data_IF_481351225797
#
_entry.id   IF_481351225797
#
_cell.length_a   1.000
_cell.length_b   1.000
_cell.length_c   1.000
_cell.angle_alpha   90.00
_cell.angle_beta   90.00
_cell.angle_gamma   90.00
#
_symmetry.space_group_name_H-M   'P 1'
#
loop_
_entity.id
_entity.type
_entity.pdbx_description
1 polymer ?
#
# COMPACT_ATOMS: atom_id res chain seq x y z
N UNK A 1 2.72 7.94 -25.95
CA UNK A 1 2.45 8.59 -24.13
C UNK A 1 1.29 9.31 -23.58
N UNK A 2 1.60 9.34 -22.65
CA UNK A 2 0.13 9.43 -21.69
C UNK A 2 0.20 11.09 -21.36
N UNK A 3 -0.65 11.90 -21.36
CA UNK A 3 -0.63 13.59 -21.15
C UNK A 3 -1.05 13.36 -19.71
N UNK A 4 -0.05 13.87 -18.95
CA UNK A 4 -0.55 14.40 -17.27
C UNK A 4 -0.95 15.78 -17.38
N UNK A 5 -2.01 15.83 -16.54
CA UNK A 5 -2.58 16.83 -16.03
C UNK A 5 -2.75 16.97 -14.27
N UNK A 6 -2.87 17.98 -14.08
CA UNK A 6 -3.00 18.22 -12.32
C UNK A 6 -4.06 18.72 -11.86
N UNK A 7 -4.71 18.43 -10.38
CA UNK A 7 -5.90 18.57 -10.50
C UNK A 7 -5.39 20.25 -9.76
N UNK A 8 -6.55 21.17 -9.94
CA UNK A 8 -6.44 22.64 -10.00
C UNK A 8 -5.49 23.72 -8.66
N UNK A 9 -6.00 22.57 -7.26
CA UNK A 9 -5.59 22.56 -6.23
C UNK A 9 -4.70 22.11 -5.13
N UNK A 10 -3.36 21.12 -6.68
CA UNK A 10 -2.73 20.52 -5.84
C UNK A 10 -1.28 21.16 -5.19
N UNK A 11 -1.49 22.57 -5.51
CA UNK A 11 -0.24 23.28 -4.68
C UNK A 11 -0.76 24.25 -3.66
N UNK A 12 -2.10 23.79 -3.32
CA UNK A 12 -2.74 24.39 -2.01
C UNK A 12 -2.16 24.42 -0.88
N UNK A 13 -2.07 24.78 0.22
CA UNK A 13 -1.84 24.90 1.51
C UNK A 13 -2.76 25.36 2.41
N UNK A 14 -3.44 25.17 3.39
CA UNK A 14 -4.06 25.23 4.46
C UNK A 14 -2.64 26.16 5.08
N UNK A 15 -2.29 25.48 5.74
CA UNK A 15 -0.93 26.61 6.84
C UNK A 15 -0.01 25.51 6.84
N UNK A 16 1.65 26.33 7.05
CA UNK A 16 2.72 24.93 7.60
C UNK A 16 1.76 23.86 8.42
N UNK A 17 1.43 24.23 9.47
CA UNK A 17 1.45 22.68 10.40
C UNK A 17 0.38 22.13 9.91
N UNK A 18 -0.30 21.80 8.46
CA UNK A 18 -1.15 21.03 8.31
C UNK A 18 -0.67 20.76 6.79
N UNK A 19 0.32 20.93 5.93
CA UNK A 19 1.16 21.20 4.87
C UNK A 19 0.29 20.26 3.63
N UNK A 20 -0.76 20.30 3.60
CA UNK A 20 -2.04 20.00 3.05
C UNK A 20 -3.01 20.92 2.17
N UNK A 21 -3.58 20.54 1.35
CA UNK A 21 -4.73 21.44 1.37
C UNK A 21 -6.19 21.58 1.90
N UNK A 22 -6.99 22.41 2.09
CA UNK A 22 -8.62 21.92 2.39
C UNK A 22 -9.32 20.72 1.77
N UNK A 23 -9.94 20.46 3.03
CA UNK A 23 -10.91 19.13 2.73
C UNK A 23 -11.67 19.58 1.32
N UNK A 24 -12.21 20.70 1.55
CA UNK A 24 -12.66 21.04 -0.31
C UNK A 24 -12.21 21.15 -1.15
N UNK A 25 -11.05 21.67 -1.05
CA UNK A 25 -10.06 21.55 -2.41
C UNK A 25 -9.55 20.34 -2.58
N UNK A 26 -9.18 19.29 -1.84
CA UNK A 26 -8.55 17.87 -1.97
C UNK A 26 -9.81 17.03 -2.91
N UNK A 27 -11.14 17.37 -2.06
CA UNK A 27 -12.54 16.90 -2.88
C UNK A 27 -12.75 17.06 -3.86
N UNK A 28 -12.57 18.48 -4.23
CA UNK A 28 -12.96 18.79 -5.50
C UNK A 28 -12.14 18.36 -6.50
N UNK A 29 -10.79 18.69 -6.61
CA UNK A 29 -10.07 17.54 -7.01
C UNK A 29 -10.43 16.53 -7.03
N UNK A 30 -9.72 15.69 -6.53
CA UNK A 30 -10.93 14.04 -6.52
C UNK A 30 -12.05 13.93 -7.42
N UNK A 31 -12.85 14.65 -7.11
CA UNK A 31 -14.42 14.45 -7.85
C UNK A 31 -14.11 15.22 -9.52
N UNK A 32 -13.15 16.08 -9.80
CA UNK A 32 -13.37 16.54 -11.18
C UNK A 32 -12.27 15.54 -11.54
N UNK A 33 -11.20 14.73 -10.94
CA UNK A 33 -10.63 14.10 -12.01
C UNK A 33 -11.54 12.31 -12.10
N UNK A 34 -12.42 12.47 -11.90
CA UNK A 34 -13.48 11.33 -11.90
C UNK A 34 -14.71 11.39 -12.65
N UNK A 35 -15.13 12.68 -12.96
CA UNK A 35 -15.77 13.32 -13.71
C UNK A 35 -15.21 13.21 -15.07
N UNK A 36 -13.93 13.75 -15.59
CA UNK A 36 -13.52 14.18 -16.56
C UNK A 36 -13.54 12.70 -17.34
N UNK A 37 -13.81 12.04 -18.19
CA UNK A 37 -14.27 11.58 -19.25
C UNK A 37 -12.42 11.25 -19.88
N UNK A 38 -11.95 12.35 -20.27
CA UNK A 38 -10.57 12.33 -20.32
C UNK A 38 -9.53 11.48 -19.93
N UNK A 39 -9.47 11.55 -18.21
CA UNK A 39 -8.96 11.08 -17.68
C UNK A 39 -8.96 9.25 -17.36
N UNK A 40 -7.67 8.95 -17.32
CA UNK A 40 -7.60 7.18 -17.19
C UNK A 40 -7.52 6.77 -15.88
N UNK A 41 -6.66 7.71 -15.61
CA UNK A 41 -5.45 7.32 -14.03
C UNK A 41 -5.49 8.52 -13.68
N UNK A 42 -5.48 8.37 -12.18
CA UNK A 42 -5.27 9.18 -11.15
C UNK A 42 -4.45 8.95 -9.90
N UNK A 43 -3.53 9.86 -9.77
CA UNK A 43 -2.40 9.26 -8.95
C UNK A 43 -2.47 10.38 -8.00
N UNK A 44 -2.08 9.84 -6.95
CA UNK A 44 -2.09 10.99 -5.59
C UNK A 44 -0.21 11.86 -5.87
N UNK A 45 -0.26 12.71 -5.45
CA UNK A 45 0.70 13.99 -5.79
C UNK A 45 1.90 12.79 -4.58
N UNK A 46 1.50 12.54 -3.30
CA UNK A 46 2.37 12.54 -1.99
C UNK A 46 1.40 11.42 -1.36
N UNK A 47 1.66 11.08 -0.13
CA UNK A 47 0.90 11.04 0.92
C UNK A 47 0.46 12.18 1.95
N UNK A 48 0.62 11.62 3.37
CA UNK A 48 0.10 12.38 4.34
C UNK A 48 0.28 12.19 5.95
N UNK A 49 -1.36 12.48 6.77
CA UNK A 49 -1.34 12.05 7.78
C UNK A 49 -3.02 11.96 7.86
N UNK A 50 -3.51 12.49 7.17
CA UNK A 50 -4.97 12.89 7.22
C UNK A 50 -6.01 13.10 5.77
N UNK A 51 -5.45 12.15 5.13
CA UNK A 51 -6.66 11.62 4.34
C UNK A 51 -7.71 11.06 4.31
N UNK A 52 -7.88 10.37 5.65
CA UNK A 52 -9.13 9.86 6.23
C UNK A 52 -10.11 10.85 6.56
N UNK A 53 -10.01 12.30 7.08
CA UNK A 53 -10.48 13.47 6.71
C UNK A 53 -11.81 13.47 5.71
N UNK A 54 -11.36 13.20 4.68
CA UNK A 54 -11.85 13.12 3.31
C UNK A 54 -13.17 12.38 3.54
N UNK A 55 -13.22 11.16 4.02
CA UNK A 55 -14.16 9.49 3.59
C UNK A 55 -15.43 10.05 3.89
N UNK A 56 -15.73 10.94 5.06
CA UNK A 56 -17.53 11.53 4.58
C UNK A 56 -17.90 12.31 3.28
N UNK A 57 -17.07 13.26 2.79
CA UNK A 57 -17.03 13.99 1.81
C UNK A 57 -17.13 13.11 0.32
N UNK A 58 -16.36 12.36 0.17
CA UNK A 58 -15.97 11.65 -1.22
C UNK A 58 -17.72 11.29 -1.55
N UNK A 59 -17.98 11.62 -2.82
CA UNK A 59 -19.52 10.84 -3.23
C UNK A 59 -18.79 9.52 -3.83
N UNK A 60 -19.38 8.51 -3.35
CA UNK A 60 -18.76 7.32 -3.65
C UNK A 60 -19.44 6.88 -4.91
N UNK A 61 -20.90 7.72 -5.03
CA UNK A 61 -21.77 6.94 -6.13
C UNK A 61 -20.83 7.78 -7.82
N UNK A 62 -20.45 8.64 -7.55
CA UNK A 62 -19.99 9.62 -8.51
C UNK A 62 -18.40 8.57 -9.11
N UNK A 63 -17.80 8.09 -8.03
CA UNK A 63 -17.01 6.95 -8.50
C UNK A 63 -16.84 6.05 -9.20
N UNK A 64 -18.31 5.54 -8.41
CA UNK A 64 -18.36 4.02 -8.42
C UNK A 64 -19.08 4.15 -10.62
N UNK A 65 -19.78 5.16 -10.71
CA UNK A 65 -20.23 5.20 -12.35
C UNK A 65 -19.33 5.76 -12.63
N UNK A 66 -18.07 6.09 -12.48
CA UNK A 66 -16.86 6.85 -13.32
C UNK A 66 -15.47 5.93 -13.07
N UNK A 67 -15.73 4.73 -13.21
CA UNK A 67 -14.81 3.64 -12.47
C UNK A 67 -13.37 4.20 -13.35
N UNK A 68 -11.91 4.60 -12.60
CA UNK A 68 -11.03 5.11 -12.93
C UNK A 68 -9.86 3.78 -12.27
N UNK A 69 -8.68 3.90 -13.18
CA UNK A 69 -7.36 3.77 -12.24
C UNK A 69 -7.06 4.37 -10.91
N UNK A 70 -7.23 4.43 -10.16
CA UNK A 70 -6.19 4.85 -8.39
C UNK A 70 -5.47 4.65 -7.90
N UNK A 71 -4.54 5.17 -8.02
CA UNK A 71 -3.09 4.73 -7.20
C UNK A 71 -2.21 6.17 -6.16
N UNK A 72 -1.91 5.19 -5.38
CA UNK A 72 -0.94 5.85 -4.43
C UNK A 72 -0.76 4.31 -3.04
N UNK A 73 0.07 5.50 -2.04
CA UNK A 73 -0.08 4.35 -0.65
C UNK A 73 0.01 5.43 0.46
N UNK A 74 0.67 5.24 1.65
CA UNK A 74 1.25 5.31 2.75
C UNK A 74 -0.34 6.23 3.23
N UNK A 75 -0.58 7.28 3.30
CA UNK A 75 -1.53 7.88 4.13
C UNK A 75 -2.95 7.51 3.46
N UNK A 76 -2.49 7.23 1.84
CA UNK A 76 -3.64 7.11 0.77
C UNK A 76 -4.63 5.64 1.11
N UNK A 77 -3.48 4.60 1.97
CA UNK A 77 -4.34 3.42 2.63
C UNK A 77 -6.05 3.91 2.74
N UNK A 78 -6.02 4.96 3.57
CA UNK A 78 -7.55 5.12 4.09
C UNK A 78 -8.75 5.72 2.47
N UNK A 79 -8.22 6.48 1.70
CA UNK A 79 -8.83 5.88 0.36
C UNK A 79 -8.85 5.35 -0.40
N UNK A 80 -7.93 4.72 -0.48
CA UNK A 80 -8.14 3.41 -1.36
C UNK A 80 -8.53 2.31 -0.77
N UNK A 81 -8.47 2.32 0.51
CA UNK A 81 -9.59 0.89 1.67
C UNK A 81 -11.09 1.49 1.12
N UNK A 82 -11.29 2.65 1.44
CA UNK A 82 -12.63 3.12 1.90
C UNK A 82 -13.07 3.16 0.41
N UNK A 83 -12.96 3.51 -0.72
CA UNK A 83 -13.34 3.54 -2.34
C UNK A 83 -13.35 2.18 -2.81
N UNK A 84 -13.00 1.19 -2.21
CA UNK A 84 -12.98 -0.13 -2.28
C UNK A 84 -13.98 -1.01 -1.88
N UNK A 85 -14.17 -0.50 -0.42
CA UNK A 85 -14.81 -1.40 0.17
C UNK A 85 -16.69 -0.47 0.15
N UNK A 86 -16.79 0.84 -0.43
CA UNK A 86 -17.96 1.19 -0.68
C UNK A 86 -18.32 1.09 -1.91
N UNK A 87 -17.31 1.18 -3.39
CA UNK A 87 -17.88 1.03 -4.68
C UNK A 87 -17.83 -0.21 -5.21
N UNK A 88 -16.51 -1.59 -4.65
CA UNK A 88 -16.39 -2.42 -5.29
C UNK A 88 -14.94 -2.48 -5.82
N UNK A 89 -14.78 -0.67 -6.56
CA UNK A 89 -13.66 -0.82 -7.46
C UNK A 89 -12.26 -1.09 -7.05
N UNK A 90 -11.68 -2.04 -7.87
CA UNK A 90 -10.40 -2.49 -8.01
C UNK A 90 -9.52 -0.73 -7.86
N UNK A 91 -8.94 -0.83 -7.04
CA UNK A 91 -7.94 0.44 -6.80
C UNK A 91 -6.38 0.21 -6.53
N UNK A 92 -5.31 0.68 -6.38
CA UNK A 92 -4.19 0.47 -6.18
C UNK A 92 -2.85 1.29 -5.46
N UNK A 93 -2.53 0.20 -4.87
CA UNK A 93 -1.41 0.55 -3.48
C UNK A 93 -0.35 0.46 -4.43
N UNK A 94 0.59 1.20 -4.47
CA UNK A 94 1.76 1.38 -5.81
C UNK A 94 1.90 3.15 -5.43
N UNK A 95 3.17 3.62 -6.58
CA UNK A 95 3.87 4.77 -6.46
C UNK A 95 2.95 5.96 -6.60
N UNK A 96 3.56 7.17 -5.33
CA UNK A 96 2.68 8.44 -5.86
C UNK A 96 3.27 8.64 -7.21
N UNK A 97 2.90 9.71 -7.56
CA UNK A 97 3.31 10.64 -8.80
C UNK A 97 4.79 11.26 -8.52
N UNK A 98 4.82 11.85 -7.11
CA UNK A 98 6.02 12.00 -7.30
C UNK A 98 7.27 10.93 -7.07
N UNK A 99 6.97 9.81 -7.20
CA UNK A 99 7.90 9.07 -6.92
C UNK A 99 8.48 8.09 -7.77
N UNK A 100 7.77 8.73 -8.92
CA UNK A 100 8.71 8.65 -10.38
C UNK A 100 9.34 9.99 -11.12
N UNK A 101 9.63 10.55 -10.01
CA UNK A 101 10.60 11.76 -10.33
C UNK A 101 11.79 10.98 -10.10
N UNK A 102 11.90 9.96 -9.45
CA UNK A 102 13.34 9.12 -8.79
C UNK A 102 14.26 9.31 -9.74
N UNK A 103 15.75 9.78 -10.16
CA UNK A 103 16.65 9.54 -11.36
C UNK A 103 17.62 8.43 -11.23
N UNK A 104 17.52 7.64 -9.88
CA UNK A 104 17.70 6.27 -9.64
C UNK A 104 16.77 4.99 -9.00
N UNK A 105 16.76 3.56 -9.49
CA UNK A 105 16.35 2.68 -8.28
C UNK A 105 14.56 2.58 -8.69
N UNK A 106 14.48 3.35 -9.89
CA UNK A 106 12.90 3.23 -10.26
C UNK A 106 12.64 2.17 -11.28
N UNK A 107 13.78 1.43 -11.82
CA UNK A 107 13.06 0.39 -13.01
C UNK A 107 11.91 -0.69 -12.48
N UNK A 108 12.32 -1.43 -11.24
CA UNK A 108 11.61 -2.32 -10.86
C UNK A 108 9.56 -1.60 -10.73
N UNK A 109 10.03 -0.55 -9.89
CA UNK A 109 8.64 0.21 -9.21
C UNK A 109 7.74 0.40 -11.19
N UNK A 110 8.81 0.81 -12.15
CA UNK A 110 7.92 1.54 -13.48
C UNK A 110 8.09 -0.33 -14.00
N UNK A 111 8.22 -1.38 -14.20
CA UNK A 111 7.92 -2.19 -14.48
C UNK A 111 6.61 -2.80 -13.89
N UNK A 112 6.79 -3.15 -12.54
CA UNK A 112 5.62 -3.45 -12.03
C UNK A 112 3.95 -2.28 -12.11
N UNK A 113 4.57 -0.91 -12.15
CA UNK A 113 3.51 -0.43 -12.71
C UNK A 113 2.71 -0.60 -13.72
N UNK A 114 3.86 -0.54 -14.93
CA UNK A 114 3.41 -0.68 -15.99
C UNK A 114 2.27 -2.30 -16.41
N UNK A 115 3.42 -3.41 -15.50
CA UNK A 115 2.79 -4.60 -15.99
C UNK A 115 1.33 -4.96 -15.05
N UNK A 116 0.79 -3.83 -13.80
CA UNK A 116 -0.28 -4.25 -13.46
C UNK A 116 -1.31 -3.27 -13.48
N UNK A 117 -1.13 -1.96 -14.10
CA UNK A 117 -1.70 -1.08 -14.74
C UNK A 117 -2.23 -1.08 -16.84
N UNK A 118 -1.36 -1.25 -16.86
CA UNK A 118 -1.04 -0.94 -18.59
C UNK A 118 -1.30 -2.49 -19.49
N UNK A 119 -0.62 -3.53 -18.94
CA UNK A 119 -0.97 -4.82 -19.65
C UNK A 119 -1.86 -5.53 -18.81
N UNK A 120 -2.74 -6.23 -19.94
CA UNK A 120 -3.45 -7.39 -19.23
C UNK A 120 -2.81 -8.93 -19.01
N UNK A 121 -1.28 -8.68 -18.66
CA UNK A 121 -0.84 -9.91 -17.94
C UNK A 121 -1.18 -9.98 -16.62
N UNK A 122 -0.48 -11.59 -16.30
CA UNK A 122 -0.29 -11.52 -14.98
C UNK A 122 1.29 -10.99 -14.30
N UNK A 123 0.96 -10.32 -13.20
CA UNK A 123 2.22 -9.73 -12.56
C UNK A 123 2.51 -10.68 -11.50
N UNK A 124 3.77 -11.06 -11.28
CA UNK A 124 4.43 -11.53 -9.79
C UNK A 124 5.47 -10.58 -9.55
N UNK A 125 5.07 -10.85 -8.19
CA UNK A 125 5.71 -9.87 -7.22
C UNK A 125 7.19 -10.37 -6.87
N UNK A 126 8.25 -10.77 -7.69
CA UNK A 126 9.55 -11.33 -7.22
C UNK A 126 10.36 -9.70 -6.51
N UNK A 127 11.30 -9.89 -5.24
CA UNK A 127 12.35 -9.14 -5.14
C UNK A 127 13.31 -8.46 -6.22
N UNK A 128 13.78 -7.20 -5.63
CA UNK A 128 14.56 -6.04 -6.16
C UNK A 128 15.62 -6.79 -6.29
N UNK A 129 16.80 -6.39 -6.54
CA UNK A 129 18.07 -6.43 -6.66
C UNK A 129 18.72 -5.99 -5.66
N UNK A 130 18.38 -4.74 -5.40
CA UNK A 130 18.69 -3.82 -4.49
C UNK A 130 17.92 -2.67 -3.85
N UNK A 131 17.69 -2.31 -3.03
CA UNK A 131 17.03 -1.08 -2.37
C UNK A 131 17.61 0.11 -1.20
N UNK A 132 16.81 1.05 -1.04
CA UNK A 132 17.17 2.04 -0.51
C UNK A 132 15.92 2.49 0.30
N UNK A 133 15.93 3.26 1.10
CA UNK A 133 15.44 4.48 2.26
C UNK A 133 15.76 5.98 2.48
N UNK A 134 16.47 5.95 1.68
CA UNK A 134 17.45 7.49 1.61
C UNK A 134 16.37 8.63 1.11
N UNK A 135 16.20 8.80 1.27
CA UNK A 135 15.30 10.74 1.58
C UNK A 135 15.62 11.24 0.29
N UNK A 136 15.40 10.49 -1.10
CA UNK A 136 15.70 10.43 -2.51
C UNK A 136 14.88 11.95 -3.08
N UNK A 137 14.31 12.41 -2.18
CA UNK A 137 13.59 13.94 -2.69
C UNK A 137 14.27 15.59 -1.93
N UNK A 138 15.45 14.97 -1.26
CA UNK A 138 16.31 15.44 -0.87
C UNK A 138 17.47 15.40 -1.47
N UNK A 139 18.44 14.20 -1.44
CA UNK A 139 19.42 14.09 -2.18
C UNK A 139 19.32 12.93 -3.39
N UNK A 140 19.16 13.33 -4.32
CA UNK A 140 18.88 12.37 -5.61
C UNK A 140 20.35 11.17 -5.96
N UNK A 141 21.48 12.29 -5.66
CA UNK A 141 22.43 11.81 -6.54
C UNK A 141 23.40 10.96 -5.23
N UNK A 142 23.31 11.42 -4.15
CA UNK A 142 24.15 10.62 -3.02
C UNK A 142 23.35 9.32 -2.39
N UNK A 143 22.26 8.56 -3.30
CA UNK A 143 21.95 7.53 -2.57
C UNK A 143 22.21 6.12 -2.52
N UNK A 144 22.42 5.70 -1.38
CA UNK A 144 22.86 4.16 -0.96
C UNK A 144 22.23 3.37 -1.12
N UNK A 145 22.38 1.81 -2.49
CA UNK A 145 21.36 1.09 -2.61
C UNK A 145 21.58 -0.01 -1.79
N UNK A 146 21.30 -1.23 -1.05
CA UNK A 146 21.78 -2.03 -0.32
C UNK A 146 21.32 -2.91 -1.06
N UNK A 147 22.29 -4.17 -1.24
CA UNK A 147 21.81 -5.94 -1.69
C UNK A 147 20.81 -5.90 -1.48
N UNK A 148 19.48 -6.19 -1.49
CA UNK A 148 18.10 -6.96 -1.35
C UNK A 148 18.58 -8.76 -0.94
N UNK A 149 18.20 -9.27 0.36
CA UNK A 149 18.83 -10.45 0.21
C UNK A 149 16.79 -11.02 -0.37
N UNK A 150 15.86 -10.47 -0.38
CA UNK A 150 14.85 -11.16 -1.07
C UNK A 150 13.75 -11.05 0.45
N UNK A 151 12.63 -11.63 0.09
CA UNK A 151 11.50 -12.07 0.69
C UNK A 151 12.25 -13.35 1.50
N UNK A 152 11.72 -13.28 2.55
CA UNK A 152 11.53 -14.28 3.57
C UNK A 152 10.23 -15.18 4.00
N UNK A 153 10.24 -16.61 4.03
CA UNK A 153 8.90 -17.14 4.33
C UNK A 153 8.87 -17.30 6.16
N UNK A 154 8.60 -17.12 6.99
CA UNK A 154 7.90 -17.40 8.29
C UNK A 154 6.76 -18.60 8.21
N UNK A 155 5.73 -18.56 7.69
CA UNK A 155 5.05 -19.63 7.56
C UNK A 155 4.94 -20.21 6.22
N UNK A 156 4.72 -21.50 5.32
CA UNK A 156 4.80 -22.37 4.75
C UNK A 156 3.26 -22.51 4.57
N UNK A 157 3.30 -21.96 2.76
CA UNK A 157 1.77 -22.49 2.43
C UNK A 157 1.31 -21.93 1.16
N UNK A 158 -0.11 -22.46 1.09
CA UNK A 158 -0.38 -21.92 0.17
C UNK A 158 -1.61 -21.29 0.16
N UNK A 159 -2.14 -20.35 -0.31
CA UNK A 159 -3.46 -19.39 -0.48
C UNK A 159 -3.98 -18.49 -1.83
N UNK A 160 -5.31 -19.01 -1.55
CA UNK A 160 -5.97 -18.15 -3.04
C UNK A 160 -6.37 -16.88 -2.46
N UNK A 161 -6.71 -15.43 -3.21
CA UNK A 161 -7.93 -14.37 -2.44
C UNK A 161 -7.50 -13.47 -3.22
N UNK A 162 -8.95 -12.49 -2.82
CA UNK A 162 -8.39 -10.88 -2.60
C UNK A 162 -7.53 -10.54 -1.90
N UNK A 163 -6.87 -9.29 -2.52
CA UNK A 163 -6.00 -8.51 -1.85
C UNK A 163 -6.60 -7.64 -0.81
N UNK A 164 -6.21 -6.82 0.26
CA UNK A 164 -6.83 -5.84 0.86
C UNK A 164 -5.64 -5.19 1.59
N UNK A 165 -5.66 -4.03 2.65
CA UNK A 165 -4.44 -3.70 3.31
C UNK A 165 -3.63 -2.60 2.76
N UNK A 166 -2.31 -2.08 3.36
CA UNK A 166 -1.14 -1.23 2.57
C UNK A 166 -0.75 -0.63 3.92
N UNK A 167 -0.55 0.58 4.42
CA UNK A 167 -0.05 0.99 5.56
C UNK A 167 -0.97 0.74 6.82
N UNK A 168 -0.19 0.07 7.64
CA UNK A 168 -1.30 -0.79 8.82
C UNK A 168 -1.33 0.45 9.70
N UNK A 169 -0.96 1.04 9.98
CA UNK A 169 -1.56 2.30 11.51
C UNK A 169 -2.26 2.88 10.48
N UNK A 170 -2.34 3.65 9.19
CA UNK A 170 -3.40 4.11 8.81
C UNK A 170 -4.98 3.19 8.04
N UNK A 171 -4.65 1.82 8.08
CA UNK A 171 -5.57 0.91 7.89
C UNK A 171 -6.29 0.78 8.78
N UNK A 172 -5.84 0.68 10.08
CA UNK A 172 -6.50 0.38 11.59
C UNK A 172 -7.16 1.93 12.19
N UNK A 173 -6.64 3.02 11.05
CA UNK A 173 -8.30 4.28 10.80
C UNK A 173 -9.46 3.93 10.44
N UNK A 174 -9.70 2.87 10.02
CA UNK A 174 -11.02 2.65 9.28
C UNK A 174 -11.93 1.79 10.46
N UNK A 175 -11.04 0.88 11.10
CA UNK A 175 -11.86 0.29 11.77
C UNK A 175 -13.22 0.75 12.53
N UNK A 176 -14.04 -0.13 12.63
CA UNK A 176 -15.41 0.37 13.43
C UNK A 176 -16.21 1.44 12.52
N UNK A 177 -15.80 1.70 11.41
CA UNK A 177 -16.67 2.52 10.39
C UNK A 177 -16.89 1.80 9.21
N UNK A 178 -17.69 2.24 8.52
CA UNK A 178 -18.64 1.72 6.93
C UNK A 178 -17.70 1.80 6.33
N UNK A 179 -16.48 2.40 6.31
CA UNK A 179 -15.29 2.68 5.26
C UNK A 179 -14.16 1.11 5.50
N UNK A 180 -14.31 0.58 6.07
CA UNK A 180 -13.67 -0.75 6.72
C UNK A 180 -14.02 -1.97 5.65
N UNK A 181 -13.15 -2.32 4.80
CA UNK A 181 -13.16 -3.52 4.09
C UNK A 181 -13.25 -4.72 4.59
N UNK A 182 -13.96 -5.63 4.27
CA UNK A 182 -14.25 -7.23 4.47
C UNK A 182 -12.96 -7.69 4.67
N UNK A 183 -12.44 -8.18 5.51
CA UNK A 183 -10.84 -8.82 5.36
C UNK A 183 -11.22 -9.86 5.47
N UNK A 184 -12.65 -10.90 5.12
CA UNK A 184 -12.36 -12.03 5.66
C UNK A 184 -12.19 -13.01 4.31
N UNK A 185 -11.62 -13.97 4.38
CA UNK A 185 -10.89 -14.59 2.96
C UNK A 185 -10.28 -13.59 2.53
N UNK A 186 -9.42 -12.84 2.95
CA UNK A 186 -8.95 -12.27 2.11
C UNK A 186 -6.81 -12.59 2.39
N UNK A 187 -6.44 -11.98 1.19
CA UNK A 187 -4.96 -12.31 1.84
C UNK A 187 -4.53 -11.16 1.99
N UNK A 188 -3.60 -10.56 3.03
CA UNK A 188 -3.55 -9.40 3.85
C UNK A 188 -2.07 -8.70 3.06
N UNK A 189 -2.06 -7.33 2.88
CA UNK A 189 -0.55 -7.24 2.40
C UNK A 189 -0.31 -5.81 3.63
N UNK A 190 0.71 -5.76 4.22
CA UNK A 190 1.00 -5.05 4.98
C UNK A 190 2.58 -4.17 5.35
N UNK A 191 2.73 -2.89 5.60
CA UNK A 191 3.40 -2.49 6.09
C UNK A 191 3.43 -1.14 6.45
N UNK A 192 4.29 -0.72 7.36
CA UNK A 192 4.25 0.68 8.13
C UNK A 192 5.42 1.58 7.71
N UNK A 193 5.70 3.37 7.82
CA UNK A 193 6.20 3.90 8.14
C UNK A 193 7.35 3.69 8.82
N UNK A 194 8.51 4.54 8.84
CA UNK A 194 9.62 4.44 9.93
C UNK A 194 9.03 5.61 10.94
N UNK A 195 8.30 6.72 10.90
CA UNK A 195 8.11 7.02 11.95
C UNK A 195 8.30 6.94 13.45
N UNK A 196 8.12 5.75 13.43
CA UNK A 196 8.15 5.29 14.72
C UNK A 196 9.85 5.01 15.43
N UNK A 197 10.25 5.15 14.39
CA UNK A 197 11.80 4.57 14.42
C UNK A 197 11.80 3.28 15.35
N UNK A 198 13.08 3.65 16.55
CA UNK A 198 13.71 1.95 17.51
C UNK A 198 12.29 1.41 17.80
N UNK A 199 10.70 1.96 18.17
CA UNK A 199 9.90 1.36 18.61
C UNK A 199 9.07 0.91 17.42
N UNK A 200 9.60 0.91 16.23
CA UNK A 200 8.10 0.48 15.42
C UNK A 200 7.92 -1.10 15.78
N UNK A 201 8.85 -1.87 15.86
CA UNK A 201 8.68 -3.40 16.28
C UNK A 201 6.87 -3.25 17.50
N UNK A 202 7.54 -1.88 18.49
CA UNK A 202 6.03 -2.26 19.59
C UNK A 202 4.64 -1.92 19.07
N UNK A 203 4.93 -1.06 18.05
CA UNK A 203 4.10 -0.20 17.60
C UNK A 203 3.30 -1.18 16.39
N UNK A 204 3.92 -1.91 15.74
CA UNK A 204 3.37 -2.55 14.71
C UNK A 204 3.31 -3.75 15.77
N UNK A 205 3.47 -4.44 16.10
CA UNK A 205 2.97 -5.20 17.32
C UNK A 205 1.27 -5.35 17.83
N UNK A 206 1.41 -4.01 18.43
CA UNK A 206 0.13 -3.36 18.80
C UNK A 206 -1.55 -3.43 17.78
N UNK A 207 -0.81 -2.57 16.43
CA UNK A 207 -1.31 -2.48 15.74
C UNK A 207 -1.81 -3.20 14.49
N UNK A 208 -0.78 -4.98 14.09
CA UNK A 208 -1.70 -5.73 13.73
C UNK A 208 -2.27 -6.55 14.83
N UNK A 209 -2.10 -6.97 15.95
CA UNK A 209 -2.85 -7.32 17.29
C UNK A 209 -4.58 -6.71 17.27
N UNK A 210 -4.39 -5.39 17.30
CA UNK A 210 -5.75 -4.68 16.53
C UNK A 210 -6.35 -4.98 15.49
N UNK A 211 -5.88 -5.01 14.45
CA UNK A 211 -6.48 -5.93 13.36
C UNK A 211 -6.95 -7.10 13.42
N UNK A 212 -6.13 -7.80 13.94
CA UNK A 212 -6.18 -9.51 14.05
C UNK A 212 -7.77 -9.43 14.93
N UNK A 213 -7.68 -8.50 16.02
CA UNK A 213 -9.36 -9.04 16.76
C UNK A 213 -10.02 -8.43 15.71
N UNK A 214 -10.25 -7.45 14.63
CA UNK A 214 -10.89 -7.23 14.09
C UNK A 214 -11.67 -8.40 13.43
N UNK A 215 -10.57 -9.53 13.00
CA UNK A 215 -10.78 -10.25 12.22
C UNK A 215 -11.62 -11.76 13.19
N UNK A 216 -12.03 -11.15 14.51
CA UNK A 216 -12.04 -12.61 15.24
C UNK A 216 -13.39 -13.39 14.38
N UNK A 217 -12.93 -14.96 14.36
CA UNK A 217 -13.80 -15.61 13.51
C UNK A 217 -13.52 -15.80 12.15
N UNK A 218 -12.85 -14.99 11.58
CA UNK A 218 -12.76 -14.43 9.68
C UNK A 218 -11.17 -15.69 9.98
N UNK A 219 -11.34 -16.28 8.85
CA UNK A 219 -10.25 -16.50 7.99
C UNK A 219 -9.34 -15.64 7.08
N UNK A 220 -8.31 -15.14 7.50
CA UNK A 220 -7.47 -14.52 7.03
C UNK A 220 -6.62 -15.57 6.05
N UNK A 221 -6.43 -15.55 4.76
CA UNK A 221 -5.99 -16.43 3.91
C UNK A 221 -4.03 -16.25 4.04
N UNK A 222 -3.93 -15.24 3.98
CA UNK A 222 -2.60 -15.67 3.98
C UNK A 222 -1.57 -13.51 4.76
N UNK A 223 -0.65 -13.59 5.00
CA UNK A 223 -0.37 -12.27 5.24
C UNK A 223 1.19 -12.09 4.31
N UNK A 224 1.09 -10.81 3.68
CA UNK A 224 2.61 -10.46 3.06
C UNK A 224 3.08 -9.19 4.01
N UNK A 225 4.18 -8.99 4.43
CA UNK A 225 4.30 -7.81 4.83
C UNK A 225 5.57 -6.77 4.35
N UNK A 226 5.44 -6.23 3.48
CA UNK A 226 6.87 -4.98 3.63
C UNK A 226 7.60 -5.33 4.38
N UNK A 227 8.70 -4.53 3.32
CA UNK A 227 9.96 -4.24 4.44
C UNK A 227 9.73 -2.84 4.80
N UNK A 228 10.33 -3.08 6.02
CA UNK A 228 10.39 -1.87 7.60
C UNK A 228 11.95 -0.99 6.76
N UNK A 229 11.88 0.37 7.07
CA UNK A 229 13.01 0.99 6.73
C UNK A 229 14.28 0.70 8.07
N UNK A 230 15.33 1.48 7.77
CA UNK A 230 16.45 1.05 8.39
C UNK A 230 16.26 1.74 9.90
N UNK A 231 15.76 2.86 10.12
CA UNK A 231 15.42 3.26 11.42
C UNK A 231 14.67 2.63 12.09
N UNK A 232 13.85 1.74 12.10
CA UNK A 232 12.92 0.99 12.18
C UNK A 232 13.26 -0.17 13.46
N UNK A 233 14.88 -0.21 12.59
CA UNK A 233 15.87 -1.69 13.52
C UNK A 233 15.37 -3.07 13.64
N UNK A 234 14.29 -3.30 12.59
CA UNK A 234 13.52 -4.17 12.21
C UNK A 234 14.25 -5.28 11.95
N UNK A 235 14.88 -6.65 12.58
CA UNK A 235 15.29 -7.97 11.91
C UNK A 235 14.24 -8.62 11.32
N UNK A 236 15.07 -9.59 11.25
CA UNK A 236 14.13 -11.14 10.94
C UNK A 236 13.45 -11.78 12.41
N UNK A 237 14.42 -12.14 13.40
CA UNK A 237 14.04 -12.27 14.21
C UNK A 237 13.04 -11.44 15.27
N UNK A 238 13.23 -10.24 15.49
CA UNK A 238 11.68 -9.32 15.71
C UNK A 238 10.40 -9.20 14.93
N UNK A 239 10.43 -9.41 13.79
CA UNK A 239 9.09 -10.32 12.65
C UNK A 239 8.58 -11.37 13.04
N UNK A 240 9.81 -12.65 13.45
CA UNK A 240 9.14 -14.50 13.73
C UNK A 240 8.48 -14.01 14.96
N UNK A 241 9.29 -13.02 16.38
CA UNK A 241 9.04 -13.31 17.44
C UNK A 241 7.07 -12.25 17.54
N UNK A 242 6.83 -11.62 16.83
CA UNK A 242 5.64 -10.79 16.38
C UNK A 242 4.85 -11.71 15.95
N UNK A 243 4.96 -12.38 14.89
CA UNK A 243 4.25 -13.21 14.44
C UNK A 243 4.04 -14.55 15.36
N UNK A 244 5.29 -15.06 15.55
CA UNK A 244 4.82 -16.34 16.47
C UNK A 244 4.12 -16.16 18.19
N UNK A 245 4.09 -14.79 18.69
CA UNK A 245 3.56 -14.66 19.54
C UNK A 245 1.84 -14.26 19.40
N UNK A 246 1.24 -14.38 18.12
CA UNK A 246 -0.17 -14.28 18.12
C UNK A 246 -0.54 -15.84 17.25
N UNK A 247 -1.55 -16.18 18.16
CA UNK A 247 -2.11 -17.70 17.95
C UNK A 247 -3.04 -17.56 16.78
N UNK A 248 -3.57 -16.37 15.93
CA UNK A 248 -4.31 -16.01 14.29
C UNK A 248 -3.60 -16.46 13.57
N UNK A 249 -2.16 -15.97 14.14
CA UNK A 249 -1.36 -16.57 12.70
C UNK A 249 -0.78 -17.83 12.39
N UNK A 250 -0.66 -18.81 13.53
CA UNK A 250 -0.33 -20.16 13.22
C UNK A 250 -0.23 -20.76 12.18
N UNK A 251 -0.89 -20.71 11.45
CA UNK A 251 -1.55 -21.82 10.15
C UNK A 251 -1.36 -20.95 9.33
N UNK A 252 -1.34 -19.43 8.72
CA UNK A 252 -1.24 -18.79 8.15
C UNK A 252 -0.13 -18.75 6.88
N UNK A 253 0.31 -18.54 5.58
CA UNK A 253 1.23 -18.15 4.87
C UNK A 253 1.74 -16.95 5.25
N UNK A 254 2.88 -16.89 5.73
CA UNK A 254 3.25 -15.69 5.93
C UNK A 254 4.83 -15.66 5.06
N UNK A 255 4.92 -14.34 4.64
CA UNK A 255 6.18 -14.10 4.44
C UNK A 255 6.43 -12.48 4.78
N UNK A 256 8.08 -12.12 5.18
CA UNK A 256 8.36 -10.42 5.34
C UNK A 256 9.35 -10.29 4.18
N UNK A 257 9.39 -8.89 4.29
CA UNK A 257 10.22 -8.17 3.29
C UNK A 257 10.32 -8.56 2.01
N UNK A 258 8.53 -8.03 1.57
CA UNK A 258 8.51 -7.94 0.10
C UNK A 258 8.54 -6.04 -0.19
N UNK A 259 8.44 -5.96 -1.16
CA UNK A 259 9.71 -4.71 -2.04
C UNK A 259 7.84 -4.15 -2.16
N UNK A 260 7.89 -3.14 -1.15
CA UNK A 260 6.25 -2.55 -0.85
C UNK A 260 6.80 -1.43 0.20
N UNK A 261 5.96 -0.43 0.57
CA UNK A 261 5.67 0.93 1.05
C UNK A 261 6.89 1.68 1.24
N UNK A 262 7.54 1.84 2.69
CA UNK A 262 8.11 2.85 2.62
C UNK A 262 10.07 2.69 2.36
N UNK A 263 10.32 1.92 1.34
CA UNK A 263 11.45 1.92 0.87
C UNK A 263 11.59 1.92 -0.22
N UNK A 264 12.49 2.13 -1.50
CA UNK A 264 12.59 2.11 -2.65
C UNK A 264 13.22 1.28 -3.71
N UNK A 265 13.11 0.26 -4.30
CA UNK A 265 11.79 0.01 -4.83
C UNK A 265 10.52 -0.47 -4.25
N UNK A 266 9.47 0.25 -5.03
CA UNK A 266 7.77 -0.89 -5.05
C UNK A 266 7.01 -1.36 -5.67
N UNK A 267 6.28 -2.05 -5.52
CA UNK A 267 5.77 -3.31 -6.69
C UNK A 267 4.21 -2.13 -6.15
N UNK A 268 3.78 -2.44 -7.58
CA UNK A 268 2.35 -1.88 -7.66
C UNK A 268 1.18 -3.23 -7.19
N UNK A 269 0.19 -3.49 -6.06
CA UNK A 269 -0.80 -4.01 -5.38
C UNK A 269 -2.15 -3.51 -5.83
N UNK A 270 -3.14 -4.85 -6.33
CA UNK A 270 -4.48 -4.03 -6.69
C UNK A 270 -4.90 -4.68 -5.46
N UNK A 271 -5.98 -3.49 -4.77
CA UNK A 271 -6.77 -3.71 -3.74
C UNK A 271 -8.13 -4.15 -4.74
N UNK A 272 -8.57 -4.91 -3.51
CA UNK A 272 -9.64 -6.17 -4.40
C UNK A 272 -9.34 -6.74 -5.52
N UNK A 273 -7.88 -6.62 -6.03
CA UNK A 273 -7.25 -8.18 -7.37
C UNK A 273 -7.24 -9.05 -6.42
N UNK A 274 -7.35 -10.00 -7.40
CA UNK A 274 -7.12 -11.76 -6.65
C UNK A 274 -5.48 -11.92 -7.06
N UNK A 275 -5.00 -12.90 -6.17
CA UNK A 275 -3.11 -13.30 -5.88
C UNK A 275 -3.65 -14.83 -5.72
N UNK A 276 -2.75 -15.82 -6.56
CA UNK A 276 -2.08 -16.53 -5.44
C UNK A 276 -1.28 -16.94 -5.02
N UNK A 277 -0.78 -17.54 -4.13
CA UNK A 277 0.37 -17.40 -3.14
C UNK A 277 1.05 -18.94 -3.27
N UNK A 278 1.73 -19.17 -3.07
CA UNK A 278 3.11 -20.30 -2.44
C UNK A 278 4.02 -20.11 -2.37
N UNK A 279 4.18 -20.36 -0.65
CA UNK A 279 5.75 -20.44 -0.18
C UNK A 279 6.09 -21.63 0.37
N UNK A 280 6.83 -22.15 -0.56
CA UNK A 280 7.38 -23.83 -0.05
C UNK A 280 8.98 -23.38 0.35
N UNK A 281 9.54 -24.19 -0.69
CA UNK A 281 11.18 -23.95 -0.91
C UNK A 281 11.61 -22.42 -1.91
N UNK A 282 10.59 -22.09 -2.58
CA UNK A 282 10.41 -20.99 -3.14
C UNK A 282 9.35 -19.75 -2.68
N UNK A 283 9.38 -18.75 -2.93
CA UNK A 283 8.29 -17.77 -3.02
C UNK A 283 7.52 -17.50 -4.17
N UNK A 284 6.13 -17.82 -4.62
CA UNK A 284 5.30 -17.19 -5.34
C UNK A 284 4.27 -16.24 -5.04
N UNK A 285 4.43 -15.50 -5.91
CA UNK A 285 3.22 -14.19 -5.63
C UNK A 285 2.98 -13.73 -6.83
N UNK A 286 1.52 -14.68 -7.39
CA UNK A 286 0.92 -14.27 -9.05
C UNK A 286 -0.59 -13.45 -8.51
N UNK A 287 -0.45 -12.27 -9.38
CA UNK A 287 -1.39 -11.18 -9.12
C UNK A 287 -2.02 -11.45 -10.18
N UNK A 288 -3.62 -11.44 -10.55
CA UNK A 288 -4.06 -11.64 -11.71
C UNK A 288 -5.27 -10.71 -11.50
N UNK A 289 -5.69 -10.07 -12.53
CA UNK A 289 -6.79 -9.49 -12.44
C UNK A 289 -8.31 -9.61 -12.44
#
# INVERSE_FOLDING_TARGET
GLKVTFGKNVMNSMSDNYNCASIEDRIEDLHEAFRDTNVKAIMTAIGGFNSNQLLDYIDYELIKENPKILCGFSDITALLEAIHAKTGLEVYYGPHFSSLGMKKGCEYTIKHFANVLMNDEKDIIDSSEKWSDDLWFIDQENRTFIENKGMKIVNKGEAEGRLVGGNLCTFNLLQGTEYMPDVENKILFLEDDGGAGKVFNRNFDRDLQSLLHLCKGKNIKAIIFGRAQKNCEMTEEKWIEIIKNKKELKNIPIVINADFGHTTPICTIPIGGYAKIKFDKNINIEITK
#
